data_IF_621157674991
#
_entry.id   IF_621157674991
#
_cell.length_a   1.000
_cell.length_b   1.000
_cell.length_c   1.000
_cell.angle_alpha   90.00
_cell.angle_beta   90.00
_cell.angle_gamma   90.00
#
_symmetry.space_group_name_H-M   'P 1'
#
loop_
_entity.id
_entity.type
_entity.pdbx_description
1 polymer ?
#
# COMPACT_ATOMS: atom_id res chain seq x y z
N UNK A 1 -25.32 -7.42 1.36
CA UNK A 1 -24.82 -7.07 -0.07
C UNK A 1 -25.90 -6.10 -0.61
N UNK A 2 -25.89 -5.34 -1.34
CA UNK A 2 -26.70 -3.97 -2.05
C UNK A 2 -26.44 -4.19 -3.41
N UNK A 3 -27.06 -4.23 -4.31
CA UNK A 3 -27.17 -4.48 -6.12
C UNK A 3 -27.32 -3.58 -6.43
N UNK A 4 -26.48 -2.74 -7.07
CA UNK A 4 -26.85 -1.13 -8.15
C UNK A 4 -26.50 -1.77 -9.46
N UNK A 5 -27.15 -1.05 -10.61
CA UNK A 5 -27.10 -0.75 -11.63
C UNK A 5 -26.15 0.23 -12.17
N UNK A 6 -25.33 0.56 -13.03
CA UNK A 6 -24.65 1.23 -13.57
C UNK A 6 -24.74 1.20 -15.52
N UNK A 7 -25.89 2.10 -15.16
CA UNK A 7 -25.81 2.33 -16.69
C UNK A 7 -25.04 2.96 -17.44
N UNK A 8 -25.12 3.32 -18.80
CA UNK A 8 -24.31 4.10 -19.59
C UNK A 8 -22.83 4.30 -19.50
N UNK A 9 -22.43 3.56 -18.73
CA UNK A 9 -20.82 3.29 -19.00
C UNK A 9 -20.25 3.27 -19.76
N UNK A 10 -18.93 4.29 -19.99
CA UNK A 10 -17.87 4.25 -20.66
C UNK A 10 -17.04 3.56 -20.44
N UNK A 11 -16.18 2.31 -21.50
CA UNK A 11 -15.45 1.76 -21.49
C UNK A 11 -13.97 2.39 -21.21
N UNK A 12 -14.11 3.60 -21.44
CA UNK A 12 -12.98 4.60 -21.22
C UNK A 12 -12.93 4.75 -19.68
N UNK A 13 -14.10 4.90 -19.04
CA UNK A 13 -14.14 5.65 -17.62
C UNK A 13 -13.05 4.39 -16.53
N UNK A 14 -12.64 5.28 -15.32
CA UNK A 14 -12.01 4.25 -14.70
C UNK A 14 -13.06 3.59 -13.68
N UNK A 15 -12.78 2.77 -12.77
CA UNK A 15 -13.46 2.13 -11.91
C UNK A 15 -14.16 2.86 -10.58
N UNK A 16 -13.73 4.04 -10.62
CA UNK A 16 -13.83 5.05 -9.56
C UNK A 16 -15.02 6.10 -9.94
N UNK A 17 -14.69 6.55 -11.35
CA UNK A 17 -15.77 7.16 -12.02
C UNK A 17 -16.97 6.75 -12.29
N UNK A 18 -17.10 5.24 -12.17
CA UNK A 18 -18.48 4.23 -12.66
C UNK A 18 -18.89 4.86 -11.19
N UNK A 19 -18.02 4.45 -9.68
CA UNK A 19 -18.79 4.69 -8.41
C UNK A 19 -19.56 5.99 -8.63
N UNK A 20 -18.74 6.91 -9.20
CA UNK A 20 -19.67 8.81 -9.25
C UNK A 20 -20.87 8.21 -9.79
N UNK A 21 -20.38 8.09 -10.89
CA UNK A 21 -21.99 8.00 -11.79
C UNK A 21 -23.11 7.04 -10.90
N UNK A 22 -22.66 6.19 -10.58
CA UNK A 22 -23.59 5.42 -9.33
C UNK A 22 -23.89 6.43 -8.18
N UNK A 23 -23.60 6.81 -7.73
CA UNK A 23 -23.51 8.02 -6.69
C UNK A 23 -24.18 8.77 -6.97
N UNK A 24 -23.99 9.55 -8.08
CA UNK A 24 -24.79 10.70 -9.11
C UNK A 24 -26.72 10.08 -9.03
N UNK A 25 -26.78 9.09 -8.78
CA UNK A 25 -28.07 8.30 -9.18
C UNK A 25 -28.35 8.23 -8.09
N UNK A 26 -27.69 7.51 -7.26
CA UNK A 26 -28.23 7.65 -5.91
C UNK A 26 -28.91 8.89 -4.99
N UNK A 27 -28.13 9.77 -5.53
CA UNK A 27 -28.06 11.07 -4.75
C UNK A 27 -29.49 11.70 -5.32
N UNK A 28 -29.70 11.51 -6.83
CA UNK A 28 -30.85 11.96 -7.91
C UNK A 28 -31.53 11.73 -7.36
N UNK A 29 -32.38 10.07 -6.86
CA UNK A 29 -33.14 9.48 -5.87
C UNK A 29 -33.35 10.02 -4.56
N UNK A 30 -32.56 10.69 -3.77
CA UNK A 30 -32.78 10.99 -2.30
C UNK A 30 -32.21 9.20 -1.76
N UNK A 31 -31.31 8.63 -2.19
CA UNK A 31 -30.86 7.84 -1.25
C UNK A 31 -28.79 8.03 -0.94
N UNK A 32 -28.60 7.63 -0.12
CA UNK A 32 -27.51 7.55 0.68
C UNK A 32 -26.61 7.33 -0.32
N UNK A 33 -25.16 7.89 -0.78
CA UNK A 33 -24.32 7.77 -1.92
C UNK A 33 -23.70 6.23 -1.09
N UNK A 34 -22.98 5.63 -1.34
CA UNK A 34 -22.00 4.48 -1.50
C UNK A 34 -20.60 5.33 -0.81
N UNK A 35 -19.89 5.45 0.21
CA UNK A 35 -18.97 5.86 1.15
C UNK A 35 -17.82 5.35 0.10
N UNK A 36 -16.75 5.77 -0.55
CA UNK A 36 -15.31 5.49 -0.83
C UNK A 36 -14.65 6.34 -0.84
N UNK A 37 -13.34 6.10 -0.35
CA UNK A 37 -12.09 6.98 -0.26
C UNK A 37 -11.73 7.22 -2.18
N UNK A 38 -11.20 8.44 -2.42
CA UNK A 38 -10.55 8.56 -3.74
C UNK A 38 -9.88 9.91 -3.35
N UNK A 39 -8.88 10.38 -3.68
CA UNK A 39 -7.97 11.73 -3.91
C UNK A 39 -7.50 11.62 -5.31
N UNK A 40 -5.69 11.18 -5.40
CA UNK A 40 -5.20 11.43 -6.42
C UNK A 40 -5.90 11.40 -7.54
N UNK A 41 -6.67 10.22 -7.92
CA UNK A 41 -6.93 9.63 -8.94
C UNK A 41 -6.16 9.25 -10.53
N UNK A 42 -4.90 9.15 -9.71
CA UNK A 42 -3.68 9.04 -10.22
C UNK A 42 -2.45 7.37 -10.12
N UNK A 43 -3.55 6.87 -8.99
CA UNK A 43 -2.27 5.81 -8.64
C UNK A 43 -1.26 6.01 -7.90
N UNK A 44 -1.07 7.14 -6.88
CA UNK A 44 0.20 7.63 -6.09
C UNK A 44 -0.24 8.15 -4.65
N UNK A 45 -1.10 8.07 -3.92
CA UNK A 45 -1.80 8.10 -3.07
C UNK A 45 -2.39 7.30 -2.40
N UNK A 46 -2.36 6.02 -2.87
CA UNK A 46 -2.89 5.04 -2.05
C UNK A 46 -4.33 5.04 -1.43
N UNK A 47 -5.22 5.51 -1.27
CA UNK A 47 -6.60 5.54 -0.79
C UNK A 47 -7.92 4.98 -1.76
N UNK A 48 -7.72 4.89 -2.89
CA UNK A 48 -8.75 4.05 -3.21
C UNK A 48 -8.43 2.88 -3.22
N UNK A 49 -9.17 1.93 -1.68
CA UNK A 49 -8.83 0.80 -1.50
C UNK A 49 -9.87 -0.35 -1.33
N UNK A 50 -9.94 -0.82 -2.70
CA UNK A 50 -11.02 -1.55 -2.95
C UNK A 50 -10.63 -3.08 -3.51
N UNK A 51 -11.13 -3.82 -2.68
CA UNK A 51 -11.19 -5.29 -3.20
C UNK A 51 -12.30 -5.74 -4.56
N UNK A 52 -11.65 -5.98 -5.68
CA UNK A 52 -13.01 -5.97 -6.95
C UNK A 52 -13.19 -7.20 -7.02
N UNK A 53 -13.76 -8.19 -7.46
CA UNK A 53 -14.05 -9.39 -7.86
C UNK A 53 -13.29 -10.43 -6.53
N UNK A 54 -13.01 -10.12 -5.68
CA UNK A 54 -12.17 -10.87 -4.45
C UNK A 54 -10.94 -10.40 -4.77
N UNK A 55 -10.54 -9.50 -5.86
CA UNK A 55 -8.73 -9.46 -5.45
C UNK A 55 -8.25 -7.64 -5.16
N UNK A 56 -7.65 -7.15 -4.45
CA UNK A 56 -7.02 -6.00 -4.56
C UNK A 56 -6.98 -5.17 -5.57
N UNK A 57 -7.28 -3.96 -5.63
CA UNK A 57 -7.42 -3.28 -7.38
C UNK A 57 -8.04 -3.74 -7.91
N UNK A 58 -8.82 -5.11 -7.94
CA UNK A 58 -9.06 -5.79 -9.53
C UNK A 58 -8.21 -6.37 -10.09
N UNK A 59 -7.05 -6.95 -9.67
CA UNK A 59 -6.06 -7.76 -10.21
C UNK A 59 -5.40 -7.42 -11.70
N UNK A 60 -5.17 -6.30 -12.01
CA UNK A 60 -4.69 -5.89 -12.99
C UNK A 60 -2.97 -5.44 -12.66
N UNK A 61 -2.08 -6.04 -13.27
CA UNK A 61 -0.64 -5.92 -12.86
C UNK A 61 -0.42 -4.45 -12.69
N UNK A 62 0.36 -3.70 -11.54
CA UNK A 62 0.58 -2.90 -11.31
C UNK A 62 -0.33 -1.37 -11.75
N UNK A 63 -1.51 -1.86 -11.12
CA UNK A 63 -2.56 -1.19 -11.42
C UNK A 63 -3.73 -1.04 -9.97
N UNK A 64 -3.14 0.65 -9.44
CA UNK A 64 -4.55 0.67 -8.34
C UNK A 64 -5.98 0.68 -9.19
N UNK A 65 -7.07 0.84 -7.97
CA UNK A 65 -8.28 0.83 -8.45
C UNK A 65 -8.66 1.73 -9.34
N UNK A 66 -8.16 3.31 -8.95
CA UNK A 66 -8.46 4.59 -9.64
C UNK A 66 -7.59 4.62 -11.38
N UNK A 67 -7.10 3.53 -11.45
CA UNK A 67 -6.39 3.26 -12.49
C UNK A 67 -7.04 2.02 -13.96
N UNK A 68 -7.54 1.28 -12.49
CA UNK A 68 -8.69 0.35 -13.29
C UNK A 68 -9.51 0.80 -14.70
N UNK A 69 -9.70 0.44 -15.57
CA UNK A 69 -10.44 1.08 -16.18
C UNK A 69 -11.65 -0.25 -17.32
N UNK A 70 -12.80 0.17 -17.11
CA UNK A 70 -14.18 -0.27 -17.53
C UNK A 70 -13.81 -1.18 -18.69
N UNK A 71 -13.10 -0.85 -19.60
CA UNK A 71 -12.45 -2.21 -20.46
C UNK A 71 -12.23 -3.07 -20.42
N UNK A 72 -11.55 -3.36 -19.22
CA UNK A 72 -11.38 -4.65 -18.51
C UNK A 72 -12.79 -5.77 -18.01
N UNK A 73 -13.92 -5.04 -18.31
CA UNK A 73 -15.09 -5.72 -18.06
C UNK A 73 -16.22 -5.70 -18.91
N UNK A 74 -16.97 -7.13 -19.39
CA UNK A 74 -17.65 -6.65 -20.53
C UNK A 74 -19.44 -6.77 -19.69
N UNK A 75 -19.86 -6.02 -20.83
CA UNK A 75 -21.67 -5.04 -20.24
C UNK A 75 -21.94 -6.65 -20.07
N UNK A 76 -22.94 -6.31 -19.18
CA UNK A 76 -23.54 -7.41 -18.09
C UNK A 76 -22.63 -8.07 -17.06
N UNK A 77 -21.72 -7.62 -17.00
CA UNK A 77 -20.81 -8.79 -15.80
C UNK A 77 -21.53 -7.74 -14.69
N UNK A 78 -21.41 -8.86 -13.59
CA UNK A 78 -21.99 -9.00 -12.44
C UNK A 78 -20.18 -8.54 -11.24
N UNK A 79 -20.08 -7.46 -10.81
CA UNK A 79 -18.83 -6.74 -9.95
C UNK A 79 -18.92 -6.75 -8.88
N UNK A 80 -18.28 -7.56 -7.89
CA UNK A 80 -18.62 -7.41 -6.19
C UNK A 80 -17.22 -6.72 -5.92
N UNK A 81 -17.87 -5.05 -5.37
CA UNK A 81 -16.68 -4.07 -4.62
C UNK A 81 -17.08 -4.79 -2.80
N UNK A 82 -15.74 -4.43 -2.27
CA UNK A 82 -15.64 -4.87 -0.96
C UNK A 82 -14.58 -3.98 -0.28
N UNK A 83 -14.84 -3.51 0.73
CA UNK A 83 -13.53 -2.46 1.69
C UNK A 83 -12.70 -4.03 1.62
N UNK A 84 -11.47 -3.18 2.47
CA UNK A 84 -10.04 -4.31 2.77
C UNK A 84 -11.02 -5.29 3.56
N UNK A 85 -10.81 -6.49 4.14
CA UNK A 85 -11.13 -7.44 4.80
C UNK A 85 -9.93 -7.96 5.91
N UNK A 86 -9.42 -6.70 6.75
CA UNK A 86 -8.20 -7.00 7.43
C UNK A 86 -8.49 -6.87 9.01
N UNK A 87 -8.44 -7.19 10.21
CA UNK A 87 -8.52 -7.21 11.58
C UNK A 87 -8.19 -5.50 11.83
N UNK A 88 -6.62 -5.28 10.95
CA UNK A 88 -5.79 -3.86 11.53
C UNK A 88 -6.66 -2.88 10.67
N UNK A 89 -7.68 -3.04 9.49
CA UNK A 89 -8.31 -1.64 9.07
C UNK A 89 -9.63 -2.11 9.10
N UNK A 90 -9.95 -1.68 10.05
CA UNK A 90 -11.47 -1.12 10.87
C UNK A 90 -12.13 -0.93 10.00
N UNK A 91 -13.75 -1.53 9.74
CA UNK A 91 -14.34 -0.67 8.28
C UNK A 91 -15.22 1.06 9.07
N UNK A 92 -15.17 2.05 8.66
CA UNK A 92 -15.34 3.23 9.15
C UNK A 92 -16.76 3.03 8.39
N UNK A 93 -17.07 2.84 7.12
CA UNK A 93 -18.73 3.32 6.58
C UNK A 93 -18.61 2.93 5.00
N UNK A 94 -19.03 1.78 5.11
CA UNK A 94 -19.21 0.88 3.27
C UNK A 94 -18.03 0.69 2.89
N UNK A 95 -17.14 1.22 1.92
CA UNK A 95 -16.01 1.07 1.50
C UNK A 95 -14.01 1.65 2.17
N UNK A 96 -14.78 1.91 2.87
CA UNK A 96 -14.17 3.31 3.76
C UNK A 96 -13.26 2.11 5.22
N UNK A 97 -12.10 2.30 5.01
CA UNK A 97 -11.51 1.44 6.32
C UNK A 97 -10.48 2.57 6.98
N UNK A 98 -10.35 2.12 8.50
CA UNK A 98 -8.91 3.09 9.19
C UNK A 98 -8.02 2.09 8.53
N UNK A 99 -7.10 2.86 8.15
CA UNK A 99 -5.41 2.54 7.89
C UNK A 99 -4.65 3.14 9.15
N UNK A 100 -4.81 4.17 9.49
CA UNK A 100 -4.00 4.98 10.70
C UNK A 100 -2.80 3.73 11.05
N UNK A 101 -3.64 2.85 11.60
CA UNK A 101 -2.33 1.63 11.97
C UNK A 101 -1.31 1.87 10.81
N UNK A 102 -1.02 1.83 9.76
CA UNK A 102 -0.11 2.14 8.86
C UNK A 102 0.63 3.58 9.46
N UNK A 103 0.12 4.63 9.80
CA UNK A 103 0.42 6.13 10.01
C UNK A 103 1.69 5.55 11.00
N UNK A 104 0.78 4.73 12.39
CA UNK A 104 1.71 4.59 13.42
C UNK A 104 2.95 3.67 13.10
N UNK A 105 2.72 2.94 12.19
CA UNK A 105 4.15 2.54 11.71
C UNK A 105 5.16 3.00 11.09
N UNK A 106 4.71 3.76 10.36
CA UNK A 106 5.42 4.92 9.88
C UNK A 106 6.20 6.25 11.16
N UNK A 107 5.22 6.84 11.97
CA UNK A 107 5.79 7.35 12.72
C UNK A 107 6.84 6.57 13.98
N UNK A 108 7.07 5.02 13.91
CA UNK A 108 7.91 4.45 14.95
C UNK A 108 9.28 4.61 13.90
N UNK A 109 9.35 5.12 13.09
CA UNK A 109 10.55 4.55 12.21
C UNK A 109 10.86 5.14 10.99
N UNK A 110 10.03 5.01 10.65
CA UNK A 110 9.62 5.47 8.59
C UNK A 110 10.10 7.04 8.06
N UNK A 111 10.82 7.45 8.81
CA UNK A 111 11.41 9.12 8.76
C UNK A 111 12.91 8.67 9.02
N UNK A 112 13.55 10.03 8.88
CA UNK A 112 14.68 10.56 8.99
C UNK A 112 15.00 11.89 9.83
N UNK A 113 15.58 10.98 11.34
CA UNK A 113 15.54 12.40 12.18
C UNK A 113 16.87 13.17 12.21
N UNK A 114 18.26 12.52 12.07
CA UNK A 114 19.62 13.05 11.57
C UNK A 114 19.94 13.93 10.94
N UNK A 115 20.99 14.65 11.55
CA UNK A 115 21.21 16.35 10.40
C UNK A 115 22.23 14.76 9.47
N UNK A 116 21.40 15.21 8.04
CA UNK A 116 22.21 14.81 6.48
C UNK A 116 23.36 15.71 6.21
N UNK A 117 23.43 17.22 6.77
CA UNK A 117 24.44 17.87 5.94
C UNK A 117 23.96 18.72 5.09
N UNK A 118 24.44 19.49 4.35
CA UNK A 118 24.29 20.10 2.82
C UNK A 118 24.86 19.43 1.65
N UNK A 119 24.61 20.24 0.70
CA UNK A 119 25.06 19.63 -0.31
C UNK A 119 26.21 19.17 -0.55
N UNK A 120 26.77 17.54 -0.64
CA UNK A 120 28.00 17.00 -1.26
C UNK A 120 28.96 17.65 -2.13
N UNK A 121 30.35 17.84 -1.34
CA UNK A 121 31.08 18.10 -2.53
C UNK A 121 30.81 17.51 -3.72
N UNK A 122 31.55 18.06 -4.76
CA UNK A 122 31.68 17.38 -6.47
C UNK A 122 32.32 16.55 -6.30
N UNK A 123 32.90 16.06 -5.49
CA UNK A 123 34.34 15.39 -5.26
C UNK A 123 34.07 13.78 -4.60
N UNK A 124 32.49 13.97 -3.61
CA UNK A 124 32.28 13.07 -2.93
C UNK A 124 31.71 11.79 -3.63
N UNK A 125 32.47 10.88 -2.98
CA UNK A 125 31.89 9.41 -3.49
C UNK A 125 30.38 9.25 -4.02
N UNK A 126 30.20 9.10 -5.00
CA UNK A 126 27.97 9.05 -4.87
C UNK A 126 27.68 7.56 -4.57
N UNK A 127 26.43 7.84 -4.48
CA UNK A 127 25.60 6.26 -3.86
C UNK A 127 25.90 5.34 -4.94
N UNK A 128 26.12 4.32 -4.20
CA UNK A 128 26.48 2.77 -5.82
C UNK A 128 25.07 2.66 -6.18
N UNK A 129 24.75 3.08 -8.05
CA UNK A 129 23.80 3.10 -8.36
C UNK A 129 22.60 1.77 -8.06
N UNK A 130 23.19 0.41 -8.04
CA UNK A 130 22.53 -0.38 -7.56
C UNK A 130 21.98 -0.26 -6.08
N UNK A 131 22.30 0.41 -5.05
CA UNK A 131 21.84 0.40 -3.82
C UNK A 131 20.70 1.64 -4.17
N UNK A 132 21.22 2.51 -5.03
CA UNK A 132 19.82 3.91 -5.24
C UNK A 132 18.87 3.25 -5.65
N UNK A 133 18.96 2.74 -6.65
CA UNK A 133 17.85 1.63 -7.75
C UNK A 133 16.79 1.02 -6.83
N UNK A 134 17.42 0.18 -6.05
CA UNK A 134 17.16 -0.27 -4.96
C UNK A 134 16.36 -0.19 -3.97
N UNK A 135 16.82 1.04 -3.71
CA UNK A 135 16.11 2.25 -2.59
C UNK A 135 15.16 2.79 -2.99
N UNK A 136 14.58 3.37 -4.41
CA UNK A 136 14.18 4.11 -5.22
C UNK A 136 12.96 2.91 -5.50
N UNK A 137 12.98 1.78 -5.75
CA UNK A 137 11.86 0.51 -6.10
C UNK A 137 10.78 0.53 -4.81
N UNK A 138 11.66 0.48 -3.54
CA UNK A 138 11.49 0.41 -2.52
C UNK A 138 10.12 1.76 -1.84
N UNK A 139 10.87 2.68 -2.42
CA UNK A 139 10.03 3.88 -2.03
C UNK A 139 8.83 3.93 -2.88
N UNK A 140 8.71 3.36 -4.10
CA UNK A 140 7.45 3.34 -4.73
C UNK A 140 6.21 2.87 -4.27
N UNK A 141 6.57 2.05 -3.05
CA UNK A 141 5.02 2.13 -1.89
C UNK A 141 4.61 3.05 -1.66
N UNK A 142 3.25 3.37 -2.12
CA UNK A 142 1.83 4.16 -1.98
C UNK A 142 1.07 3.67 -0.76
N UNK A 143 1.79 2.93 0.43
CA UNK A 143 0.47 2.45 1.58
C UNK A 143 -0.61 2.24 1.64
N UNK A 144 -1.01 1.81 -0.06
CA UNK A 144 -2.26 1.48 -0.21
C UNK A 144 -3.26 0.33 0.92
N UNK A 145 -2.27 -0.81 1.29
CA UNK A 145 -2.80 -1.69 1.80
C UNK A 145 -3.35 -2.76 1.24
N UNK A 146 -3.00 -2.86 0.20
CA UNK A 146 -3.17 -4.08 -0.81
C UNK A 146 -2.53 -5.50 -0.78
N UNK A 147 -1.74 -5.40 -0.01
CA UNK A 147 -0.54 -6.26 0.35
C UNK A 147 -1.08 -7.18 1.79
N UNK A 148 -1.73 -6.27 2.31
CA UNK A 148 -2.76 -6.89 3.88
C UNK A 148 -3.95 -7.50 3.64
N UNK A 149 -4.64 -6.94 2.51
CA UNK A 149 -5.62 -7.59 1.72
C UNK A 149 -5.41 -8.59 1.47
N UNK A 150 -4.70 -8.84 0.59
CA UNK A 150 -4.40 -9.96 0.08
C UNK A 150 -4.18 -11.33 0.79
N UNK A 151 -3.05 -10.66 1.74
CA UNK A 151 -2.59 -11.93 2.91
C UNK A 151 -3.08 -12.65 3.48
N UNK A 152 -3.77 -13.77 3.09
CA UNK A 152 -4.56 -14.57 4.38
C UNK A 152 -4.02 -14.51 6.03
N UNK A 153 -3.25 -14.02 6.17
CA UNK A 153 -2.86 -13.72 7.64
C UNK A 153 -2.77 -11.84 8.01
N UNK A 154 -3.25 -11.29 6.85
CA UNK A 154 -3.50 -9.98 7.08
C UNK A 154 -1.83 -9.59 7.70
N UNK A 155 -0.93 -9.84 7.00
CA UNK A 155 0.47 -9.20 7.21
C UNK A 155 1.00 -7.98 6.47
N UNK A 156 1.35 -6.90 7.63
CA UNK A 156 2.29 -6.03 6.64
C UNK A 156 3.36 -6.20 6.57
N UNK A 157 3.95 -6.94 6.57
CA UNK A 157 5.30 -7.08 6.36
C UNK A 157 6.08 -6.53 4.88
N UNK A 158 5.45 -6.22 3.69
CA UNK A 158 5.55 -5.96 2.07
C UNK A 158 5.77 -4.30 2.53
N UNK A 159 4.60 -3.91 3.40
CA UNK A 159 4.71 -2.40 3.59
C UNK A 159 5.59 -1.74 4.65
N UNK A 160 5.77 -2.38 5.58
CA UNK A 160 7.31 -2.16 6.61
C UNK A 160 8.59 -2.31 5.73
N UNK A 161 8.65 -3.89 4.81
CA UNK A 161 10.17 -3.88 4.21
C UNK A 161 10.53 -3.12 3.02
N UNK A 162 9.25 -2.35 2.56
CA UNK A 162 9.71 -1.33 1.44
C UNK A 162 10.18 -0.26 2.44
N UNK A 163 9.78 0.27 3.27
CA UNK A 163 9.97 1.81 3.97
C UNK A 163 11.62 1.23 4.85
N UNK A 164 11.72 0.60 5.14
CA UNK A 164 12.45 -0.02 6.21
C UNK A 164 13.41 0.20 4.77
N UNK A 165 13.59 -0.57 3.85
CA UNK A 165 14.28 -0.84 2.96
C UNK A 165 14.68 0.27 2.03
N UNK A 166 13.92 1.01 2.04
CA UNK A 166 14.39 2.43 1.16
C UNK A 166 15.01 3.22 2.13
N UNK A 167 14.91 3.67 3.31
CA UNK A 167 16.06 4.59 3.94
C UNK A 167 17.01 4.01 4.31
N UNK A 168 17.09 2.56 4.66
CA UNK A 168 18.01 1.71 5.27
C UNK A 168 19.39 1.80 3.83
N UNK A 169 18.79 1.39 2.57
CA UNK A 169 20.05 1.34 1.61
C UNK A 169 20.32 2.59 1.37
N UNK A 170 20.06 3.87 1.78
CA UNK A 170 20.46 5.44 1.99
C UNK A 170 21.35 5.74 2.53
N UNK A 171 22.07 6.37 2.24
CA UNK A 171 23.58 6.83 3.28
C UNK A 171 22.85 7.54 4.25
N UNK A 172 21.74 8.62 4.08
CA UNK A 172 20.74 9.27 4.76
C UNK A 172 19.83 8.38 6.16
N UNK A 173 19.70 7.20 5.96
CA UNK A 173 18.57 6.46 6.55
C UNK A 173 19.51 5.33 7.28
N UNK A 174 21.11 5.59 7.20
CA UNK A 174 21.98 4.40 7.76
C UNK A 174 22.42 4.59 9.12
N UNK A 175 22.64 5.50 9.87
CA UNK A 175 22.73 6.04 11.27
C UNK A 175 21.54 5.72 12.02
N UNK A 176 20.14 5.37 11.58
CA UNK A 176 18.88 4.70 12.39
C UNK A 176 18.16 3.80 12.11
N UNK A 177 19.25 2.90 11.36
CA UNK A 177 18.61 1.63 10.45
C UNK A 177 18.59 0.52 11.67
N UNK A 178 19.23 0.30 12.50
CA UNK A 178 19.34 -0.34 13.37
C UNK A 178 17.58 -0.19 14.41
N UNK A 179 17.84 1.11 15.10
CA UNK A 179 16.33 1.21 15.64
C UNK A 179 14.92 0.87 14.94
N UNK A 180 15.30 2.07 13.80
CA UNK A 180 14.13 1.79 12.68
C UNK A 180 13.78 0.41 12.42
N UNK A 181 14.72 -0.31 11.60
CA UNK A 181 13.79 -1.86 11.63
C UNK A 181 13.17 -2.57 13.08
N UNK A 182 13.94 -2.28 14.62
CA UNK A 182 13.42 -2.40 15.56
C UNK A 182 11.87 -1.68 15.86
N UNK A 183 11.82 -1.17 15.99
CA UNK A 183 10.39 0.05 16.41
C UNK A 183 10.01 -0.41 15.21
N UNK A 184 9.97 0.00 13.93
CA UNK A 184 8.73 -0.35 12.67
C UNK A 184 7.95 -1.71 12.87
N UNK A 185 9.08 -2.94 12.96
CA UNK A 185 8.59 -4.34 13.16
C UNK A 185 7.84 -4.39 14.63
N UNK A 186 8.35 -3.73 15.71
CA UNK A 186 7.52 -3.89 17.10
C UNK A 186 6.26 -3.10 17.36
N UNK A 187 5.99 -2.03 16.36
CA UNK A 187 4.70 -0.76 15.85
C UNK A 187 3.93 -2.28 15.02
N UNK A 188 4.23 -2.77 14.19
CA UNK A 188 3.26 -3.75 13.33
C UNK A 188 3.06 -4.84 14.36
N UNK A 189 3.87 -5.55 14.88
CA UNK A 189 3.15 -6.36 15.81
C UNK A 189 2.22 -5.66 16.81
N UNK A 190 2.03 -4.60 17.31
CA UNK A 190 1.85 -3.91 18.05
C UNK A 190 -0.16 -4.01 17.48
N UNK A 191 -0.41 -3.08 16.59
CA UNK A 191 -1.19 -3.02 15.26
C UNK A 191 -2.11 -4.17 15.37
N UNK A 192 -1.90 -5.89 15.49
CA UNK A 192 -2.50 -6.58 15.14
C UNK A 192 -2.00 -7.25 13.88
N UNK A 193 -1.17 -6.76 12.95
CA UNK A 193 -1.38 -7.73 11.85
C UNK A 193 -0.39 -9.20 12.06
N UNK A 194 -1.20 -9.74 11.02
CA UNK A 194 -0.86 -11.03 11.41
C UNK A 194 0.77 -11.23 10.63
N UNK A 195 1.50 -12.70 11.46
CA UNK A 195 2.62 -13.48 10.96
C UNK A 195 2.92 -13.37 9.34
N UNK A 196 4.16 -13.20 8.49
CA UNK A 196 4.27 -13.35 7.45
C UNK A 196 4.72 -14.99 7.25
N UNK A 197 4.06 -15.70 6.39
CA UNK A 197 4.16 -17.29 6.14
C UNK A 197 4.96 -17.18 3.93
N UNK A 198 5.15 -15.84 3.68
CA UNK A 198 5.70 -16.05 2.44
C UNK A 198 5.03 -16.86 1.13
N UNK A 199 4.22 -16.25 1.81
CA UNK A 199 2.82 -16.66 0.26
C UNK A 199 3.37 -16.09 -1.17
N UNK A 200 3.15 -14.91 -1.21
CA UNK A 200 4.00 -14.32 -2.50
C UNK A 200 2.97 -13.30 -2.67
N UNK A 201 1.75 -13.95 -2.06
CA UNK A 201 0.61 -12.69 -3.10
C UNK A 201 0.67 -11.41 -2.67
N UNK A 202 0.86 -10.89 -1.81
CA UNK A 202 1.61 -9.39 -1.51
C UNK A 202 2.39 -8.57 -2.44
N UNK A 203 3.15 -9.29 -3.47
CA UNK A 203 3.97 -8.62 -4.39
C UNK A 203 2.68 -8.61 -5.87
N UNK A 204 2.36 -9.91 -5.73
CA UNK A 204 0.83 -10.24 -6.52
C UNK A 204 -0.13 -9.64 -7.37
N UNK A 205 -0.20 -8.17 -6.44
CA UNK A 205 -1.78 -7.48 -6.59
C UNK A 205 -1.44 -6.46 -6.44
N UNK A 206 0.77 -6.01 -5.64
CA UNK A 206 0.66 -4.94 -5.28
C UNK A 206 1.07 -3.54 -6.55
N UNK A 207 0.16 -2.33 -6.41
CA UNK A 207 -0.01 -1.19 -7.66
C UNK A 207 1.08 -0.74 -8.40
N UNK A 208 2.27 -0.90 -7.19
CA UNK A 208 3.79 -0.82 -7.48
C UNK A 208 5.05 -1.97 -6.91
N UNK A 209 4.59 -2.86 -7.62
CA UNK A 209 5.27 -4.14 -7.77
C UNK A 209 6.50 -3.99 -6.99
N UNK A 210 6.38 -3.57 -5.25
CA UNK A 210 7.04 -3.89 -4.28
C UNK A 210 7.91 -5.47 -4.41
N UNK A 211 8.85 -5.58 -4.60
CA UNK A 211 9.57 -7.06 -4.54
C UNK A 211 9.69 -7.51 -2.68
N UNK A 212 8.76 -8.87 -3.12
CA UNK A 212 9.15 -9.75 -1.31
C UNK A 212 10.73 -9.95 -1.35
N UNK A 213 11.72 -9.77 -2.05
CA UNK A 213 13.04 -9.48 -1.51
C UNK A 213 13.42 -8.52 -0.61
N UNK A 214 12.54 -7.63 -0.68
CA UNK A 214 12.79 -6.43 0.58
C UNK A 214 12.16 -6.83 2.04
N UNK A 215 11.65 -8.04 1.91
CA UNK A 215 11.09 -8.94 3.39
C UNK A 215 12.27 -8.93 3.59
N UNK A 216 13.04 -9.89 2.84
CA UNK A 216 14.15 -10.98 3.13
C UNK A 216 15.30 -9.99 3.51
N UNK A 217 15.54 -8.82 2.96
CA UNK A 217 15.93 -7.66 3.47
C UNK A 217 16.08 -7.09 4.75
N UNK A 218 14.66 -6.62 4.97
CA UNK A 218 14.40 -6.51 6.69
C UNK A 218 14.66 -7.50 7.19
N UNK A 219 14.23 -8.73 7.52
CA UNK A 219 14.27 -9.47 7.95
C UNK A 219 16.01 -9.84 8.28
N UNK A 220 17.28 -9.55 7.52
CA UNK A 220 18.51 -10.08 8.09
C UNK A 220 18.78 -8.25 8.48
N UNK A 221 18.26 -7.17 8.24
CA UNK A 221 18.77 -6.29 8.68
C UNK A 221 18.02 -6.11 10.38
N UNK A 222 16.85 -6.91 10.62
CA UNK A 222 16.58 -6.76 11.86
C UNK A 222 17.04 -7.65 12.99
N UNK A 223 17.62 -9.03 11.86
CA UNK A 223 18.40 -10.07 13.18
C UNK A 223 19.89 -9.45 13.80
N UNK A 224 20.40 -8.76 12.97
CA UNK A 224 21.68 -7.50 12.62
C UNK A 224 21.43 -7.22 13.92
N UNK A 225 20.02 -6.34 13.50
CA UNK A 225 19.89 -4.91 15.30
C UNK A 225 20.13 -5.54 16.68
N UNK A 226 19.10 -6.93 16.43
CA UNK A 226 18.60 -8.07 17.89
C UNK A 226 20.35 -8.32 17.85
N UNK A 227 20.84 -8.56 17.32
CA UNK A 227 22.45 -9.16 17.59
C UNK A 227 23.25 -8.19 18.52
N UNK A 228 23.20 -6.93 17.75
CA UNK A 228 24.27 -5.64 17.98
C UNK A 228 23.46 -5.41 19.20
N UNK A 229 22.53 -5.71 20.15
CA UNK A 229 22.00 -5.46 21.51
C UNK A 229 21.21 -4.22 21.42
N UNK A 230 21.05 -3.65 20.07
CA UNK A 230 20.09 -2.18 20.02
C UNK A 230 18.19 -2.63 19.92
#
# INVERSE_FOLDING_TARGET
>A
MVVYDAPDISADMSFLEMLDVVNEDLIARGEDPIAFDSDCREGICGMCSLVISGIPHGGHKGTASCQLHLRHFKDGDTVTIEPWRAKAFPIIKDLITDRSAFDRIIQAGGFVSVNTGGTPDGNALPVPKTAADLAMDAAACIGCGACVAVCKNASAMLFVAAKVSHLNLLPQGKAEKDARVLNMVQQMDKEGFGNCTVTGSCEAVCPKEISLSFIAKMNRDYGVAILKGR
#
